data_IF_807546401612
#
_entry.id   IF_807546401612
#
_cell.length_a   1.000
_cell.length_b   1.000
_cell.length_c   1.000
_cell.angle_alpha   90.00
_cell.angle_beta   90.00
_cell.angle_gamma   90.00
#
_symmetry.space_group_name_H-M   'P 1'
#
loop_
_entity.id
_entity.type
_entity.pdbx_description
1 polymer ?
#
# COMPACT_ATOMS: atom_id res chain seq x y z
N UNK A 1 -9.44 10.83 -36.49
CA UNK A 1 -9.69 9.56 -35.85
C UNK A 1 -8.83 8.75 -37.13
N UNK A 2 -8.05 8.08 -37.02
CA UNK A 2 -7.33 7.16 -38.13
C UNK A 2 -7.92 5.81 -37.95
N UNK A 3 -8.52 5.26 -39.04
CA UNK A 3 -9.44 4.23 -39.28
C UNK A 3 -8.42 2.75 -39.64
N UNK A 4 -7.84 2.19 -38.48
CA UNK A 4 -7.09 1.49 -38.03
C UNK A 4 -7.63 0.16 -39.44
N UNK A 5 -9.25 0.27 -39.38
CA UNK A 5 -9.21 -1.01 -40.03
C UNK A 5 -9.11 -0.64 -42.02
N UNK A 6 -8.54 0.49 -42.41
CA UNK A 6 -8.13 0.60 -43.51
C UNK A 6 -6.46 0.11 -43.62
N UNK A 7 -5.34 0.28 -42.50
CA UNK A 7 -4.95 0.21 -42.23
C UNK A 7 -4.12 -1.21 -42.24
N UNK A 8 -5.39 -1.92 -41.60
CA UNK A 8 -5.07 -3.02 -41.45
C UNK A 8 -5.43 -3.97 -43.26
N UNK A 9 -5.86 -3.30 -44.31
CA UNK A 9 -6.35 -3.74 -45.23
C UNK A 9 -4.84 -3.57 -46.30
N UNK A 10 -4.80 -2.66 -45.88
CA UNK A 10 -3.22 -2.57 -46.73
C UNK A 10 -2.18 -3.61 -46.40
N UNK A 11 -2.02 -3.48 -45.09
CA UNK A 11 -0.61 -4.66 -44.40
C UNK A 11 -0.88 -5.54 -44.91
N UNK A 12 -2.70 -6.40 -45.07
CA UNK A 12 -2.82 -7.73 -45.46
C UNK A 12 -2.44 -7.70 -47.21
N UNK A 13 -2.48 -6.52 -47.81
CA UNK A 13 -1.95 -6.30 -49.30
C UNK A 13 -0.70 -6.42 -49.53
N UNK A 14 0.27 -6.33 -48.68
CA UNK A 14 1.31 -6.38 -48.95
C UNK A 14 2.35 -5.15 -49.00
N UNK A 15 1.85 -3.76 -48.53
CA UNK A 15 2.06 -2.17 -48.79
C UNK A 15 2.46 -1.93 -47.54
N UNK A 16 3.90 -1.12 -47.38
CA UNK A 16 4.60 -1.27 -46.49
C UNK A 16 3.94 -0.15 -45.79
N UNK A 17 4.04 -0.18 -44.44
CA UNK A 17 3.10 1.06 -43.11
C UNK A 17 4.20 1.61 -42.30
N UNK A 18 4.91 2.57 -42.70
CA UNK A 18 5.65 3.68 -41.67
C UNK A 18 4.65 3.83 -40.57
N UNK A 19 5.12 3.32 -39.22
CA UNK A 19 4.32 3.99 -37.70
C UNK A 19 5.07 4.88 -37.30
N UNK A 20 4.39 6.19 -37.02
CA UNK A 20 5.10 7.09 -36.26
C UNK A 20 4.17 7.27 -35.32
N UNK A 21 4.92 7.46 -34.30
CA UNK A 21 3.71 6.82 -32.42
C UNK A 21 3.46 8.83 -32.29
N UNK A 22 1.90 9.01 -32.03
CA UNK A 22 1.74 10.39 -31.76
C UNK A 22 1.44 10.26 -30.40
N UNK A 23 1.86 10.81 -29.39
CA UNK A 23 1.67 10.93 -27.74
C UNK A 23 0.26 11.76 -27.23
N UNK A 24 -0.77 11.36 -28.09
CA UNK A 24 -1.69 12.80 -27.49
C UNK A 24 -2.80 12.04 -27.13
N UNK A 25 -3.36 10.86 -27.39
CA UNK A 25 -4.55 10.46 -26.95
C UNK A 25 -4.93 8.97 -25.87
N UNK A 26 -4.84 9.60 -24.74
CA UNK A 26 -5.85 9.17 -23.78
C UNK A 26 -7.08 8.81 -23.79
N UNK A 27 -7.64 7.90 -24.07
CA UNK A 27 -8.90 7.12 -23.81
C UNK A 27 -10.08 7.91 -22.39
N UNK A 28 -10.65 8.16 -22.76
CA UNK A 28 -11.90 8.16 -21.38
C UNK A 28 -12.88 7.10 -21.57
N UNK A 29 -12.81 6.51 -20.30
CA UNK A 29 -13.98 5.12 -20.37
C UNK A 29 -15.59 5.48 -20.58
N UNK A 30 -16.09 5.40 -21.64
CA UNK A 30 -17.51 5.43 -21.58
C UNK A 30 -18.32 4.03 -21.85
N UNK A 31 -19.09 4.12 -21.44
CA UNK A 31 -20.27 2.38 -21.87
C UNK A 31 -19.93 1.34 -21.81
N UNK A 32 -20.33 0.74 -20.66
CA UNK A 32 -20.05 -0.66 -19.80
C UNK A 32 -21.19 -1.23 -20.40
N UNK A 33 -21.37 -2.03 -21.61
CA UNK A 33 -22.10 -2.65 -22.35
C UNK A 33 -21.68 -4.64 -22.51
N UNK A 34 -21.73 -5.24 -21.36
CA UNK A 34 -21.57 -6.71 -21.77
C UNK A 34 -22.42 -7.12 -22.93
N UNK A 35 -21.73 -7.98 -23.67
CA UNK A 35 -22.53 -8.80 -24.84
C UNK A 35 -22.86 -10.11 -23.69
N UNK A 36 -24.18 -10.70 -24.19
CA UNK A 36 -25.13 -11.83 -23.51
C UNK A 36 -23.81 -13.09 -23.73
N UNK A 37 -24.45 -13.68 -22.95
CA UNK A 37 -24.25 -15.42 -22.89
C UNK A 37 -24.77 -16.46 -23.86
N UNK A 38 -23.70 -17.24 -24.08
CA UNK A 38 -23.93 -17.89 -24.89
C UNK A 38 -23.60 -18.99 -24.66
N UNK A 39 -24.68 -19.85 -24.11
CA UNK A 39 -24.14 -21.61 -23.21
C UNK A 39 -23.80 -22.58 -24.00
N UNK A 40 -21.87 -22.35 -23.76
CA UNK A 40 -21.12 -23.73 -23.80
C UNK A 40 -19.66 -23.54 -23.61
N UNK A 41 -19.68 -22.79 -22.40
CA UNK A 41 -18.08 -23.13 -22.19
C UNK A 41 -17.88 -23.68 -21.07
N UNK A 42 -16.93 -24.75 -21.57
CA UNK A 42 -16.44 -25.12 -19.68
C UNK A 42 -15.62 -23.88 -19.02
N UNK A 43 -16.38 -23.82 -18.21
CA UNK A 43 -16.38 -22.41 -17.08
C UNK A 43 -15.12 -23.03 -16.25
N UNK A 44 -13.76 -22.77 -16.75
CA UNK A 44 -12.55 -22.51 -16.18
C UNK A 44 -12.38 -20.96 -15.26
N UNK A 45 -12.79 -21.38 -14.25
CA UNK A 45 -13.24 -19.79 -12.96
C UNK A 45 -11.51 -20.39 -12.77
N UNK A 46 -11.16 -18.84 -13.72
CA UNK A 46 -9.72 -19.10 -13.10
C UNK A 46 -9.97 -18.31 -11.88
N UNK A 47 -11.06 -18.49 -10.80
CA UNK A 47 -10.95 -17.85 -9.95
C UNK A 47 -9.54 -18.47 -8.79
N UNK A 48 -8.86 -17.57 -8.43
CA UNK A 48 -7.97 -18.16 -7.74
C UNK A 48 -8.47 -18.41 -6.74
N UNK A 49 -7.94 -19.49 -5.57
CA UNK A 49 -8.46 -20.54 -4.72
C UNK A 49 -8.89 -18.82 -3.26
N UNK A 50 -10.26 -19.73 -2.81
CA UNK A 50 -10.90 -18.62 -2.23
C UNK A 50 -10.00 -17.86 -0.95
N UNK A 51 -9.16 -19.14 -0.63
CA UNK A 51 -8.33 -19.16 0.79
C UNK A 51 -7.02 -17.97 -0.26
N UNK A 52 -5.92 -17.92 -1.20
CA UNK A 52 -5.43 -17.22 -1.66
C UNK A 52 -6.14 -15.12 -1.94
N UNK A 53 -7.33 -15.40 -2.44
CA UNK A 53 -8.45 -14.04 -2.04
C UNK A 53 -8.12 -13.57 -1.22
N UNK A 54 -8.58 -14.18 -0.53
CA UNK A 54 -8.92 -13.78 1.43
C UNK A 54 -7.04 -13.12 1.64
N UNK A 55 -6.09 -14.60 1.50
CA UNK A 55 -4.52 -13.80 1.85
C UNK A 55 -4.23 -12.44 1.00
N UNK A 56 -4.93 -12.03 0.08
CA UNK A 56 -4.60 -10.89 -0.85
C UNK A 56 -5.40 -9.94 -0.31
N UNK A 57 -6.90 -9.75 0.51
CA UNK A 57 -7.42 -8.94 1.17
C UNK A 57 -6.67 -9.02 2.34
N UNK A 58 -6.21 -9.36 2.96
CA UNK A 58 -5.28 -8.97 3.89
C UNK A 58 -3.98 -8.35 3.99
N UNK A 59 -3.34 -8.62 2.73
CA UNK A 59 -2.04 -8.28 2.44
C UNK A 59 -2.88 -5.94 1.80
N UNK A 60 -4.05 -6.27 1.25
CA UNK A 60 -4.41 -4.82 0.77
C UNK A 60 -4.97 -4.22 1.92
N UNK A 61 -5.56 -5.16 2.96
CA UNK A 61 -5.68 -4.16 4.45
C UNK A 61 -4.40 -4.01 5.51
N UNK A 62 -3.31 -4.43 5.02
CA UNK A 62 -2.35 -4.32 5.64
C UNK A 62 -1.52 -2.73 5.23
N UNK A 63 -1.65 -2.90 3.81
CA UNK A 63 -1.49 -1.86 3.09
C UNK A 63 -1.58 -0.64 3.42
N UNK A 64 -3.05 -0.66 3.45
CA UNK A 64 -3.82 0.32 4.02
C UNK A 64 -3.63 0.84 5.38
N UNK A 65 -3.20 0.25 6.52
CA UNK A 65 -2.76 0.40 7.74
C UNK A 65 -1.32 1.44 7.24
N UNK A 66 -0.51 0.45 6.51
CA UNK A 66 1.01 1.52 6.28
C UNK A 66 0.86 2.90 5.88
N UNK A 67 -0.58 3.33 4.83
CA UNK A 67 -0.40 4.38 4.33
C UNK A 67 -0.80 5.34 5.24
N UNK A 68 -2.18 4.73 6.17
CA UNK A 68 -2.41 5.06 7.76
C UNK A 68 -1.48 5.58 8.60
N UNK A 69 -0.42 4.59 8.49
CA UNK A 69 0.96 5.23 9.54
C UNK A 69 1.85 6.33 9.17
N UNK A 70 1.74 6.15 7.78
CA UNK A 70 2.74 7.12 6.67
C UNK A 70 1.99 8.65 6.88
N UNK A 71 0.78 8.79 6.95
CA UNK A 71 0.11 9.83 6.59
C UNK A 71 0.12 10.33 8.51
N UNK A 72 -0.02 9.23 9.58
CA UNK A 72 0.91 9.96 10.97
C UNK A 72 1.78 10.83 11.30
N UNK A 73 2.89 10.04 10.13
CA UNK A 73 4.40 10.70 9.98
C UNK A 73 4.48 12.25 9.90
N UNK A 74 3.66 12.53 8.32
CA UNK A 74 3.19 13.52 8.02
C UNK A 74 2.55 14.12 8.67
N UNK A 75 1.54 13.96 9.49
CA UNK A 75 1.04 14.79 10.33
C UNK A 75 1.06 15.63 11.45
N UNK A 76 2.15 14.81 12.43
CA UNK A 76 2.94 14.91 13.44
C UNK A 76 3.87 16.15 12.81
N UNK A 77 4.48 15.70 11.52
CA UNK A 77 5.53 17.32 11.32
C UNK A 77 4.61 18.12 10.87
N UNK A 78 3.41 18.38 10.51
CA UNK A 78 2.84 19.14 10.02
C UNK A 78 1.82 19.89 11.49
N UNK A 79 2.15 19.70 12.36
CA UNK A 79 1.35 19.96 13.46
C UNK A 79 2.46 20.61 14.33
N UNK A 80 3.64 20.09 14.50
CA UNK A 80 5.01 20.73 15.15
C UNK A 80 5.19 22.22 14.05
N UNK A 81 5.11 22.09 12.86
CA UNK A 81 5.61 23.54 12.26
C UNK A 81 4.35 24.14 12.64
N UNK A 82 2.98 24.03 13.06
CA UNK A 82 1.69 24.89 12.94
C UNK A 82 2.10 25.33 14.70
N UNK A 83 2.10 24.17 15.52
CA UNK A 83 2.78 24.94 16.93
C UNK A 83 3.87 25.87 17.09
N UNK A 84 4.57 26.36 16.34
CA UNK A 84 5.78 26.90 15.94
C UNK A 84 5.40 28.31 15.43
N UNK A 85 4.25 28.77 14.48
CA UNK A 85 3.45 29.74 14.41
C UNK A 85 2.30 30.39 15.41
N UNK A 86 1.97 29.54 16.34
CA UNK A 86 0.81 29.92 17.35
C UNK A 86 1.30 30.60 18.23
N UNK A 87 0.84 31.73 18.29
CA UNK A 87 0.46 33.08 18.89
C UNK A 87 -0.11 32.60 20.03
N UNK A 88 -1.44 32.17 20.27
CA UNK A 88 -2.53 31.83 21.83
C UNK A 88 -2.06 30.67 22.48
N UNK A 89 -2.59 30.35 23.67
CA UNK A 89 -2.23 29.57 24.69
C UNK A 89 -3.35 28.72 24.19
N UNK A 90 -4.61 29.32 24.15
CA UNK A 90 -5.65 28.01 23.66
C UNK A 90 -5.31 27.56 21.96
N UNK A 91 -4.98 27.59 21.31
CA UNK A 91 -4.50 27.06 20.50
C UNK A 91 -3.19 25.95 20.27
N UNK A 92 -2.21 26.23 20.93
CA UNK A 92 -1.21 25.28 21.67
C UNK A 92 -1.54 24.14 22.57
N UNK A 93 -2.58 24.52 23.77
CA UNK A 93 -3.43 23.10 24.32
C UNK A 93 -3.96 22.41 23.72
N UNK A 94 -4.78 23.29 22.05
CA UNK A 94 -5.45 22.34 21.06
C UNK A 94 -4.63 21.48 20.21
N UNK A 95 -3.53 21.79 19.54
CA UNK A 95 -2.41 21.35 19.35
C UNK A 95 -1.62 19.91 19.95
N UNK A 96 -1.61 20.45 21.49
CA UNK A 96 -0.90 19.62 22.01
C UNK A 96 -1.66 18.10 22.16
N UNK A 97 -3.56 18.43 22.31
CA UNK A 97 -4.40 17.56 22.32
C UNK A 97 -4.70 17.07 20.87
N UNK A 98 -4.55 17.51 19.69
CA UNK A 98 -4.92 16.89 18.22
C UNK A 98 -3.49 16.13 18.69
N UNK A 99 -2.11 16.40 18.97
CA UNK A 99 -1.10 15.63 18.84
C UNK A 99 -1.38 14.32 19.80
N UNK A 100 -1.84 13.93 20.91
CA UNK A 100 -1.63 12.55 21.60
C UNK A 100 -2.59 12.06 20.92
N UNK A 101 -3.99 12.75 20.62
CA UNK A 101 -4.82 11.79 20.07
C UNK A 101 -3.92 11.42 18.12
N UNK A 102 -3.25 11.61 18.26
CA UNK A 102 -2.76 11.19 16.34
C UNK A 102 -1.95 10.45 16.71
N UNK A 103 -1.13 10.60 17.96
CA UNK A 103 0.07 9.37 18.14
C UNK A 103 -0.74 8.53 18.74
N UNK A 104 -1.67 7.90 19.53
CA UNK A 104 -2.12 7.37 20.25
C UNK A 104 -3.13 6.48 19.22
N UNK A 105 -3.82 6.75 17.84
CA UNK A 105 -4.43 6.18 16.72
C UNK A 105 -3.36 5.70 16.14
N UNK A 106 -2.22 6.47 15.91
CA UNK A 106 -1.44 6.23 14.79
C UNK A 106 -0.72 4.46 15.71
N UNK A 107 -0.21 4.18 16.87
CA UNK A 107 0.34 3.72 17.79
C UNK A 107 -0.99 2.73 17.24
N UNK A 108 -1.96 2.57 17.91
CA UNK A 108 -3.13 1.38 17.33
C UNK A 108 -3.18 0.49 16.05
N UNK A 109 -2.82 1.29 15.08
CA UNK A 109 -2.87 1.00 13.39
C UNK A 109 -1.62 0.28 13.48
N UNK A 110 -0.04 0.78 14.57
CA UNK A 110 0.93 0.00 14.37
C UNK A 110 0.91 -1.29 14.85
N UNK A 111 0.26 -1.41 15.89
CA UNK A 111 -0.27 -2.67 16.52
C UNK A 111 -0.82 -3.56 15.88
N UNK A 112 -2.26 -3.13 15.29
CA UNK A 112 -3.29 -3.87 14.27
C UNK A 112 -1.97 -4.29 13.25
N UNK A 113 -1.67 -3.77 12.50
CA UNK A 113 -0.23 -3.59 11.28
C UNK A 113 0.15 -4.74 11.34
N UNK A 114 1.03 -4.79 12.98
CA UNK A 114 1.78 -6.03 13.80
C UNK A 114 1.26 -7.47 13.67
N UNK A 115 0.47 -7.58 14.03
CA UNK A 115 -0.46 -8.22 14.29
C UNK A 115 -1.04 -9.07 13.04
N UNK A 116 -1.85 -8.46 12.29
CA UNK A 116 -2.20 -8.81 11.06
C UNK A 116 -0.66 -9.51 10.02
N UNK A 117 0.10 -8.74 10.25
CA UNK A 117 1.57 -8.86 9.53
C UNK A 117 2.23 -10.67 10.30
N UNK A 118 1.74 -10.82 11.58
CA UNK A 118 2.26 -11.95 12.57
C UNK A 118 1.28 -12.84 12.05
N UNK A 119 -0.06 -12.94 11.58
CA UNK A 119 -0.81 -13.93 11.60
C UNK A 119 -1.12 -14.19 10.25
N UNK A 120 -0.45 -13.49 8.81
CA UNK A 120 -0.64 -13.84 7.98
C UNK A 120 0.94 -14.72 7.23
N UNK A 121 2.07 -14.33 8.09
CA UNK A 121 2.94 -14.92 8.19
C UNK A 121 2.69 -16.68 8.40
N UNK A 122 1.46 -17.14 8.81
CA UNK A 122 1.13 -18.68 9.28
C UNK A 122 0.82 -19.16 7.75
N UNK A 123 0.60 -18.33 6.73
CA UNK A 123 -0.17 -18.59 5.64
C UNK A 123 0.63 -18.90 4.60
N UNK A 124 1.69 -18.58 4.51
CA UNK A 124 2.60 -17.77 3.56
C UNK A 124 2.63 -19.10 2.80
N UNK A 125 2.94 -20.73 3.10
CA UNK A 125 2.91 -21.98 2.39
C UNK A 125 1.88 -23.14 2.46
N UNK A 126 0.65 -22.50 2.79
CA UNK A 126 -0.53 -23.09 2.74
C UNK A 126 -1.17 -22.63 1.08
N UNK A 127 -0.83 -22.60 0.43
CA UNK A 127 -1.31 -22.21 -1.09
C UNK A 127 -1.30 -23.64 -1.96
N UNK A 128 -2.20 -23.55 -2.89
CA UNK A 128 -2.66 -24.69 -3.62
C UNK A 128 -1.54 -25.57 -4.44
N UNK A 129 -0.48 -24.23 -4.45
CA UNK A 129 0.49 -24.53 -5.29
C UNK A 129 1.97 -24.11 -4.76
N UNK A 130 3.27 -24.47 -5.63
CA UNK A 130 4.08 -23.84 -5.16
C UNK A 130 4.53 -22.43 -5.30
N UNK A 131 3.53 -22.44 -6.95
CA UNK A 131 3.56 -21.05 -7.67
C UNK A 131 2.93 -20.00 -6.48
N UNK A 132 1.69 -20.26 -6.26
CA UNK A 132 0.64 -19.73 -5.39
C UNK A 132 1.50 -19.29 -3.83
N UNK A 133 2.62 -20.74 -3.25
CA UNK A 133 3.34 -19.99 -1.94
C UNK A 133 4.46 -19.24 -2.35
N UNK A 134 5.01 -19.10 -3.83
CA UNK A 134 5.91 -17.63 -3.94
C UNK A 134 5.23 -16.53 -4.26
N UNK A 135 3.52 -16.39 -4.28
CA UNK A 135 3.44 -15.00 -4.83
C UNK A 135 2.43 -14.83 -3.26
N UNK A 136 1.85 -15.45 -2.04
CA UNK A 136 1.97 -15.20 -0.90
C UNK A 136 3.25 -14.65 -0.31
N UNK A 137 4.48 -15.21 -0.40
CA UNK A 137 5.91 -15.05 -0.21
C UNK A 137 6.12 -13.70 -0.35
N UNK A 138 6.01 -13.13 -1.84
CA UNK A 138 6.12 -12.07 -2.38
C UNK A 138 5.73 -11.02 -1.85
N UNK A 139 4.68 -11.03 -1.98
CA UNK A 139 3.48 -9.76 -1.46
C UNK A 139 3.67 -9.64 0.01
N UNK A 140 3.61 -10.53 0.75
CA UNK A 140 3.87 -10.55 2.23
C UNK A 140 5.33 -9.76 2.70
N UNK A 141 6.48 -10.39 1.66
CA UNK A 141 7.80 -9.43 2.18
C UNK A 141 7.70 -8.30 1.92
N UNK A 142 6.85 -7.76 0.40
CA UNK A 142 7.37 -6.22 -0.19
C UNK A 142 6.35 -5.91 1.06
N UNK A 143 5.21 -5.98 1.64
CA UNK A 143 4.12 -5.36 2.60
C UNK A 143 5.43 -4.89 3.84
N UNK A 144 5.82 -6.34 4.61
CA UNK A 144 6.49 -6.28 5.69
C UNK A 144 7.91 -4.99 5.63
N UNK A 145 8.16 -4.85 4.39
CA UNK A 145 9.42 -3.84 4.38
C UNK A 145 8.85 -2.66 4.20
N UNK A 146 7.97 -2.33 3.25
CA UNK A 146 6.71 -1.06 3.80
C UNK A 146 6.51 -0.85 4.95
N UNK A 147 5.74 -1.75 5.45
CA UNK A 147 5.85 -1.62 7.34
C UNK A 147 6.57 -1.39 7.86
N UNK A 148 8.10 -1.89 8.02
CA UNK A 148 8.98 -0.95 8.54
C UNK A 148 9.58 0.44 7.75
N UNK A 149 9.54 0.11 6.55
CA UNK A 149 9.90 1.96 5.83
C UNK A 149 8.78 2.84 6.40
N UNK A 150 8.20 2.45 7.13
CA UNK A 150 6.71 3.56 7.61
C UNK A 150 7.13 3.61 9.14
N UNK A 151 7.31 2.44 10.02
CA UNK A 151 7.43 2.43 11.14
C UNK A 151 8.70 3.46 11.41
N UNK A 152 9.96 3.56 10.10
CA UNK A 152 11.05 4.24 10.82
C UNK A 152 10.75 5.40 10.33
N UNK A 153 9.79 6.07 9.30
CA UNK A 153 9.71 7.40 9.47
C UNK A 153 8.84 8.12 10.19
N UNK A 154 7.43 7.00 10.44
CA UNK A 154 6.71 7.34 11.95
C UNK A 154 7.90 7.87 12.91
N UNK A 155 8.73 6.93 13.62
CA UNK A 155 9.42 7.38 14.67
C UNK A 155 10.49 8.32 14.52
N UNK A 156 10.69 9.22 13.46
CA UNK A 156 11.66 10.18 13.18
C UNK A 156 11.24 10.49 13.13
N UNK A 157 9.30 11.19 13.20
CA UNK A 157 8.73 12.27 13.18
C UNK A 157 8.76 12.62 14.36
N UNK A 158 8.62 11.11 15.42
CA UNK A 158 8.12 11.51 16.92
C UNK A 158 9.65 11.99 17.78
N UNK A 159 10.37 11.42 16.89
CA UNK A 159 12.11 12.23 17.83
C UNK A 159 11.94 13.44 17.47
N UNK A 160 11.89 14.06 16.53
CA UNK A 160 11.53 15.25 15.65
C UNK A 160 11.19 16.25 16.86
N UNK A 161 9.98 15.64 16.70
CA UNK A 161 8.56 15.95 17.93
C UNK A 161 8.99 15.96 19.04
N UNK A 162 9.52 15.35 19.86
CA UNK A 162 10.52 15.38 20.90
C UNK A 162 11.39 16.19 21.49
N UNK A 163 12.59 16.59 20.15
CA UNK A 163 13.45 17.49 20.25
C UNK A 163 12.74 19.11 20.10
N UNK A 164 11.87 19.49 19.28
CA UNK A 164 10.84 20.21 19.46
C UNK A 164 10.19 20.93 20.37
N UNK A 165 9.52 20.03 21.33
CA UNK A 165 9.19 19.99 22.67
C UNK A 165 10.28 20.40 23.77
N UNK A 166 11.22 19.50 23.79
CA UNK A 166 12.65 20.22 24.61
C UNK A 166 12.48 21.18 24.35
N UNK A 167 13.09 21.50 23.27
CA UNK A 167 13.35 23.19 23.21
C UNK A 167 12.76 24.28 23.33
N UNK A 168 11.60 23.82 23.61
CA UNK A 168 10.51 25.14 23.93
C UNK A 168 10.57 25.18 24.99
N UNK A 169 10.47 23.82 26.00
CA UNK A 169 10.86 23.60 27.71
C UNK A 169 11.47 23.95 28.10
N UNK A 170 12.96 24.41 27.11
CA UNK A 170 14.28 24.74 27.62
C UNK A 170 14.48 26.10 27.85
N UNK A 171 13.77 26.73 26.66
CA UNK A 171 13.11 28.04 26.72
C UNK A 171 12.43 28.72 27.91
N UNK A 172 11.23 28.00 28.23
CA UNK A 172 10.14 28.73 28.94
C UNK A 172 11.32 28.50 30.72
N UNK A 173 11.92 27.06 30.43
CA UNK A 173 12.25 27.34 31.88
C UNK A 173 13.39 28.08 32.23
N UNK A 174 14.45 28.83 31.00
CA UNK A 174 15.28 30.04 30.80
C UNK A 174 14.41 30.99 31.90
N UNK A 175 13.00 31.41 30.96
CA UNK A 175 12.31 32.63 31.44
C UNK A 175 12.01 32.70 32.66
N UNK A 176 11.97 31.29 33.36
CA UNK A 176 11.44 31.60 34.79
C UNK A 176 12.47 31.44 35.92
N UNK A 177 13.82 30.67 35.28
CA UNK A 177 15.22 30.96 35.80
C UNK A 177 16.08 30.90 35.12
N UNK A 178 16.71 32.35 34.87
CA UNK A 178 17.45 32.88 34.09
C UNK A 178 19.35 32.60 34.51
N UNK A 179 19.38 32.68 36.19
CA UNK A 179 20.49 32.17 36.33
C UNK A 179 20.83 30.62 36.39
N UNK A 180 20.05 30.06 36.14
CA UNK A 180 20.63 28.79 36.20
C UNK A 180 21.39 28.25 34.80
N UNK A 181 22.33 27.52 34.70
CA UNK A 181 23.05 26.97 34.27
C UNK A 181 22.62 26.35 33.02
N UNK A 182 23.33 26.23 31.26
CA UNK A 182 22.57 25.82 30.24
C UNK A 182 22.78 24.32 30.66
N UNK A 183 23.98 23.62 31.32
CA UNK A 183 23.73 22.11 31.09
C UNK A 183 23.28 21.75 32.08
N UNK A 184 22.50 22.08 33.15
CA UNK A 184 21.54 22.26 34.26
C UNK A 184 20.02 22.14 33.84
N UNK A 185 19.61 23.16 33.15
CA UNK A 185 18.54 23.39 32.28
C UNK A 185 18.19 22.34 30.88
N UNK A 186 19.17 21.95 30.60
CA UNK A 186 19.44 20.56 29.76
C UNK A 186 19.22 19.75 30.59
N UNK A 187 19.49 19.14 31.21
CA UNK A 187 19.26 17.53 32.35
C UNK A 187 18.17 17.80 32.94
N UNK A 188 17.57 19.28 33.24
CA UNK A 188 15.97 19.21 33.54
C UNK A 188 14.82 19.09 31.96
N UNK A 189 15.19 19.70 30.97
CA UNK A 189 14.29 19.63 30.15
C UNK A 189 14.40 18.48 29.50
N UNK A 190 15.61 17.45 29.65
CA UNK A 190 15.53 16.16 29.11
C UNK A 190 15.06 15.24 29.59
N UNK A 191 15.25 15.56 31.39
CA UNK A 191 14.85 14.44 31.83
C UNK A 191 13.21 14.17 32.31
N UNK A 192 12.58 13.30 31.62
CA UNK A 192 10.98 13.41 31.89
C UNK A 192 10.62 13.03 33.71
N UNK A 193 11.62 12.81 35.03
CA UNK A 193 11.23 13.09 36.03
C UNK A 193 11.43 14.04 36.88
N UNK A 194 12.02 14.88 35.72
CA UNK A 194 12.38 16.24 36.45
C UNK A 194 11.10 17.44 36.82
N UNK A 195 10.19 16.49 36.44
CA UNK A 195 8.61 17.00 37.07
C UNK A 195 8.90 17.70 38.42
N UNK A 196 9.14 17.11 38.94
CA UNK A 196 9.08 17.29 40.93
C UNK A 196 10.09 18.46 41.51
N UNK A 197 11.25 17.86 40.56
CA UNK A 197 12.44 19.47 40.52
C UNK A 197 11.67 20.40 40.38
N UNK A 198 11.27 20.90 38.82
CA UNK A 198 10.77 22.05 38.33
C UNK A 198 9.72 22.77 39.18
N UNK A 199 8.76 21.72 39.87
CA UNK A 199 7.79 22.08 40.97
C UNK A 199 8.30 23.08 42.14
N UNK A 200 9.15 22.17 42.58
CA UNK A 200 10.37 22.26 44.16
C UNK A 200 10.66 23.84 43.76
N UNK A 201 11.32 24.01 42.19
CA UNK A 201 12.20 25.48 42.17
C UNK A 201 11.16 26.49 42.43
N UNK A 202 10.28 25.88 41.25
CA UNK A 202 9.17 26.98 41.33
C UNK A 202 8.33 27.60 42.56
N UNK A 203 8.15 26.81 43.58
CA UNK A 203 7.47 26.76 44.83
C UNK A 203 8.50 28.09 45.83
N UNK A 204 10.18 27.47 45.40
CA UNK A 204 11.27 28.54 46.11
C UNK A 204 11.36 29.94 45.69
N UNK A 205 10.91 30.18 44.13
CA UNK A 205 10.82 31.42 43.73
C UNK A 205 9.80 31.86 43.85
N UNK A 206 9.03 31.27 44.57
CA UNK A 206 7.45 32.14 44.68
C UNK A 206 7.03 33.49 45.32
N UNK A 207 7.50 34.43 44.80
CA UNK A 207 7.16 35.84 45.05
C UNK A 207 5.94 36.11 43.82
N UNK A 208 4.66 35.48 44.12
CA UNK A 208 3.18 36.19 43.69
C UNK A 208 2.94 36.56 42.28
N UNK A 209 4.05 35.80 41.29
CA UNK A 209 3.52 35.91 39.88
C UNK A 209 2.82 34.96 39.39
N UNK A 210 1.58 35.42 39.10
CA UNK A 210 0.62 34.47 38.29
C UNK A 210 0.80 33.69 36.54
N UNK A 211 1.72 34.65 36.16
CA UNK A 211 1.92 34.20 35.09
C UNK A 211 3.05 33.21 35.37
N UNK A 212 4.19 32.94 36.21
CA UNK A 212 5.05 31.79 36.67
C UNK A 212 4.57 30.25 36.75
N UNK A 213 2.78 30.79 37.21
CA UNK A 213 2.23 29.23 37.88
C UNK A 213 1.88 28.78 36.70
N UNK A 214 1.23 29.27 35.10
CA UNK A 214 1.06 28.96 34.49
C UNK A 214 1.62 28.33 33.79
N UNK A 215 3.37 28.79 32.84
CA UNK A 215 4.71 28.73 32.62
C UNK A 215 5.09 27.54 33.41
N UNK A 216 5.04 26.59 34.53
CA UNK A 216 5.32 25.75 35.17
C UNK A 216 4.12 24.86 34.69
N UNK A 217 2.53 24.92 34.88
CA UNK A 217 1.90 24.09 34.75
C UNK A 217 1.91 23.52 33.20
N UNK A 218 2.27 24.53 32.25
CA UNK A 218 2.43 24.52 31.18
C UNK A 218 3.83 23.19 30.98
N UNK A 219 4.74 23.42 31.02
CA UNK A 219 6.32 22.39 31.43
C UNK A 219 5.36 21.37 32.25
N UNK A 220 4.74 20.88 33.32
CA UNK A 220 4.24 19.80 33.40
C UNK A 220 3.83 19.01 32.64
N UNK A 221 2.59 19.99 31.58
CA UNK A 221 2.12 19.03 30.60
C UNK A 221 2.92 18.64 29.90
N UNK A 222 3.78 19.22 29.11
CA UNK A 222 5.06 18.31 28.32
C UNK A 222 6.01 17.64 28.55
N UNK A 223 6.07 17.47 29.66
CA UNK A 223 6.88 16.35 29.85
C UNK A 223 5.99 14.66 29.90
N UNK A 224 4.97 15.28 30.66
CA UNK A 224 3.77 14.08 30.51
C UNK A 224 3.44 13.66 29.22
N UNK A 225 3.71 14.61 28.01
CA UNK A 225 3.52 14.45 26.19
C UNK A 225 5.09 14.03 26.40
N UNK A 226 6.29 14.30 26.22
CA UNK A 226 7.45 13.48 26.44
C UNK A 226 7.24 11.97 26.73
N UNK A 227 6.57 11.88 27.65
CA UNK A 227 6.69 10.24 28.55
C UNK A 227 6.08 9.53 27.74
N UNK A 228 5.04 9.88 27.10
CA UNK A 228 4.32 9.41 26.06
C UNK A 228 4.89 9.02 24.73
N UNK A 229 5.08 10.17 24.54
CA UNK A 229 6.52 9.71 23.56
C UNK A 229 7.06 8.74 23.49
N UNK A 230 7.95 8.78 24.42
CA UNK A 230 9.13 7.70 24.81
C UNK A 230 8.79 6.59 24.80
N UNK A 231 7.28 6.35 25.65
CA UNK A 231 6.91 5.21 25.29
C UNK A 231 6.37 4.50 24.35
N UNK A 232 5.80 5.35 23.01
CA UNK A 232 5.22 5.15 21.84
C UNK A 232 6.53 4.70 20.84
N UNK A 233 7.59 5.16 21.38
CA UNK A 233 9.13 5.15 20.26
C UNK A 233 9.74 3.99 20.70
N UNK A 234 9.66 3.11 22.01
CA UNK A 234 10.09 2.51 22.36
C UNK A 234 9.38 0.65 22.06
N UNK A 235 8.08 1.11 21.97
CA UNK A 235 7.04 -0.05 21.42
C UNK A 235 7.33 0.14 19.90
N UNK A 236 7.85 1.20 19.17
CA UNK A 236 8.09 1.08 17.64
C UNK A 236 9.27 0.37 17.42
N UNK A 237 9.94 0.89 18.28
CA UNK A 237 11.18 -0.08 18.06
C UNK A 237 11.42 -1.65 18.51
N UNK A 238 11.06 -1.91 19.50
CA UNK A 238 10.21 -3.27 19.74
C UNK A 238 9.27 -3.77 18.30
N UNK A 239 8.48 -3.73 17.97
CA UNK A 239 8.24 -3.82 16.87
C UNK A 239 9.17 -4.01 15.69
N UNK A 240 9.83 -3.13 15.29
CA UNK A 240 11.20 -3.30 14.51
C UNK A 240 11.88 -4.43 14.45
N UNK A 241 12.74 -5.15 15.78
CA UNK A 241 13.23 -6.06 16.00
C UNK A 241 11.94 -6.98 15.75
N UNK A 242 10.84 -7.17 16.32
CA UNK A 242 10.38 -8.31 15.72
C UNK A 242 10.24 -8.33 14.20
N UNK A 243 9.87 -7.34 13.53
CA UNK A 243 10.00 -7.48 12.23
C UNK A 243 10.96 -7.64 11.26
N UNK A 244 12.30 -7.72 12.37
CA UNK A 244 14.05 -7.79 11.50
C UNK A 244 13.86 -9.40 11.42
N UNK A 245 13.68 -10.56 12.05
CA UNK A 245 13.30 -11.49 12.38
C UNK A 245 12.88 -12.40 10.71
N UNK A 246 11.91 -11.63 11.02
CA UNK A 246 10.84 -11.80 9.47
C UNK A 246 11.48 -11.96 7.97
N UNK A 247 12.83 -11.16 7.91
CA UNK A 247 12.91 -10.33 7.13
C UNK A 247 15.03 -11.21 6.52
N UNK A 248 14.29 -12.32 6.30
CA UNK A 248 15.47 -13.60 6.43
C UNK A 248 15.19 -13.86 4.30
N UNK A 249 16.04 -12.97 3.81
CA UNK A 249 16.50 -13.85 2.87
C UNK A 249 15.84 -12.88 1.25
N UNK A 250 16.21 -12.78 0.17
CA UNK A 250 16.16 -12.20 -1.23
C UNK A 250 16.53 -10.47 -1.41
N UNK A 251 17.40 -10.05 -1.26
CA UNK A 251 17.89 -8.80 -2.15
C UNK A 251 18.38 -8.66 -3.40
N UNK A 252 17.75 -9.56 -4.13
CA UNK A 252 17.89 -9.77 -5.76
C UNK A 252 16.06 -9.79 -6.75
N UNK A 253 14.97 -10.79 -5.29
CA UNK A 253 13.93 -10.79 -6.01
C UNK A 253 13.24 -9.13 -6.27
N UNK A 254 13.08 -8.21 -5.17
CA UNK A 254 12.33 -7.21 -4.93
C UNK A 254 11.84 -6.12 -6.12
N UNK A 255 13.31 -6.04 -6.98
CA UNK A 255 13.50 -5.31 -8.11
C UNK A 255 12.81 -5.88 -9.54
N UNK A 256 12.53 -7.98 -9.18
CA UNK A 256 11.09 -8.23 -10.23
C UNK A 256 9.93 -8.52 -9.98
N UNK A 257 9.49 -8.03 -8.67
CA UNK A 257 8.02 -8.10 -8.45
C UNK A 257 7.34 -6.36 -9.16
N UNK A 258 8.30 -5.57 -8.96
CA UNK A 258 7.61 -4.36 -10.08
C UNK A 258 7.53 -4.61 -11.74
N UNK A 259 8.26 -5.15 -11.40
CA UNK A 259 8.37 -6.00 -13.23
C UNK A 259 7.51 -7.09 -13.46
N UNK A 260 7.51 -8.00 -12.17
CA UNK A 260 6.30 -9.12 -12.33
C UNK A 260 4.55 -8.84 -12.06
N UNK A 261 4.30 -7.61 -11.30
CA UNK A 261 3.39 -7.13 -11.14
C UNK A 261 2.45 -6.41 -12.22
N UNK A 262 3.73 -5.51 -13.64
CA UNK A 262 3.39 -5.73 -14.64
C UNK A 262 3.18 -6.70 -16.10
N UNK A 263 4.01 -7.46 -15.79
CA UNK A 263 3.97 -8.92 -16.70
C UNK A 263 2.54 -9.55 -15.94
N UNK A 264 2.16 -9.64 -14.76
CA UNK A 264 0.57 -10.00 -14.46
C UNK A 264 -0.04 -9.69 -15.57
N UNK A 265 -0.64 -8.71 -15.61
CA UNK A 265 -1.53 -7.71 -16.26
C UNK A 265 -0.73 -7.83 -17.82
N UNK A 266 0.20 -8.23 -18.42
CA UNK A 266 0.19 -8.89 -19.40
C UNK A 266 0.18 -10.34 -19.97
N UNK A 267 0.83 -11.25 -19.27
CA UNK A 267 -0.40 -12.51 -19.13
C UNK A 267 -1.54 -12.62 -19.10
N UNK A 268 -2.53 -11.89 -18.53
CA UNK A 268 -4.09 -11.97 -18.75
C UNK A 268 -4.36 -10.87 -20.10
N UNK A 269 -3.25 -10.32 -20.61
CA UNK A 269 -3.44 -9.69 -22.16
C UNK A 269 -3.28 -11.21 -23.54
N UNK A 270 -2.31 -11.66 -22.90
CA UNK A 270 -1.85 -12.84 -23.87
C UNK A 270 -2.59 -13.98 -23.78
N UNK A 271 -3.14 -14.32 -22.82
CA UNK A 271 -4.06 -15.14 -22.76
C UNK A 271 -5.25 -15.36 -23.25
N UNK A 272 -5.86 -13.90 -23.14
CA UNK A 272 -6.98 -13.40 -24.11
C UNK A 272 -6.56 -13.73 -26.16
N UNK A 273 -5.51 -13.09 -26.22
CA UNK A 273 -4.73 -13.61 -27.47
C UNK A 273 -4.53 -14.83 -28.12
N UNK A 274 -4.20 -16.08 -27.19
CA UNK A 274 -4.42 -17.09 -27.28
C UNK A 274 -5.75 -17.40 -27.51
N UNK A 275 -6.39 -17.73 -26.74
CA UNK A 275 -7.68 -17.94 -26.64
C UNK A 275 -8.53 -17.30 -27.93
N UNK A 276 -8.27 -15.90 -28.48
CA UNK A 276 -8.67 -15.74 -29.90
C UNK A 276 -8.15 -16.60 -31.22
N UNK A 277 -7.16 -16.67 -31.04
CA UNK A 277 -6.28 -17.67 -32.03
C UNK A 277 -6.60 -19.10 -32.12
N UNK A 278 -7.24 -19.24 -31.08
CA UNK A 278 -7.66 -20.69 -30.46
C UNK A 278 -9.44 -21.20 -31.12
N UNK A 279 -9.85 -19.36 -31.30
CA UNK A 279 -11.65 -19.55 -31.29
C UNK A 279 -11.47 -19.39 -32.73
N UNK A 280 -10.22 -18.37 -33.70
CA UNK A 280 -10.35 -18.33 -34.79
C UNK A 280 -9.91 -20.27 -35.62
N UNK A 281 -8.94 -20.83 -34.73
CA UNK A 281 -8.45 -22.06 -35.46
C UNK A 281 -9.51 -22.76 -35.54
N UNK A 282 -10.58 -22.82 -34.05
CA UNK A 282 -11.60 -23.74 -34.33
C UNK A 282 -12.81 -23.20 -35.30
N UNK A 283 -12.95 -22.15 -36.00
CA UNK A 283 -13.37 -21.59 -36.63
C UNK A 283 -13.25 -22.01 -38.29
N UNK A 284 -11.46 -22.31 -38.46
CA UNK A 284 -11.19 -22.59 -39.78
C UNK A 284 -11.64 -23.89 -39.75
N UNK A 285 -11.66 -24.86 -38.99
CA UNK A 285 -11.44 -26.48 -38.47
C UNK A 285 -12.84 -26.69 -38.78
N UNK A 286 -13.90 -26.09 -38.20
CA UNK A 286 -15.45 -26.50 -38.36
C UNK A 286 -16.13 -26.65 -40.16
N UNK A 287 -15.03 -25.31 -40.75
CA UNK A 287 -15.20 -25.06 -42.24
C UNK A 287 -14.55 -26.18 -43.08
N UNK A 288 -13.55 -26.66 -42.50
CA UNK A 288 -13.02 -27.63 -43.26
C UNK A 288 -13.83 -28.58 -42.97
N UNK A 289 -14.13 -29.26 -42.02
CA UNK A 289 -15.21 -30.91 -42.00
C UNK A 289 -16.28 -30.49 -42.41
N UNK A 290 -16.89 -29.20 -42.87
CA UNK A 290 -18.22 -29.34 -43.32
C UNK A 290 -18.23 -29.42 -45.07
N UNK A 291 -16.81 -28.75 -45.40
CA UNK A 291 -16.83 -29.20 -46.89
C UNK A 291 -16.32 -30.66 -47.25
N UNK A 292 -15.64 -31.15 -46.12
CA UNK A 292 -15.19 -32.93 -46.54
C UNK A 292 -16.65 -33.65 -46.65
N UNK A 293 -17.51 -33.61 -45.51
CA UNK A 293 -18.85 -33.75 -45.74
C UNK A 293 -19.48 -33.86 -46.91
N UNK A 294 -19.68 -32.54 -47.42
CA UNK A 294 -20.28 -32.28 -48.39
C UNK A 294 -20.09 -33.07 -49.64
N UNK A 295 -18.22 -33.54 -49.94
CA UNK A 295 -17.66 -33.74 -50.94
C UNK A 295 -18.58 -35.10 -50.57
N UNK A 296 -17.59 -36.36 -49.75
CA UNK A 296 -18.38 -37.11 -49.75
C UNK A 296 -20.36 -37.70 -49.67
N UNK A 297 -21.14 -36.91 -49.28
CA UNK A 297 -22.17 -37.06 -49.72
C UNK A 297 -22.54 -36.42 -51.22
N UNK A 298 -21.77 -35.91 -52.07
CA UNK A 298 -22.38 -35.62 -53.26
C UNK A 298 -21.38 -37.16 -54.09
N UNK A 299 -20.21 -37.42 -53.58
CA UNK A 299 -19.45 -38.94 -54.20
C UNK A 299 -20.75 -40.00 -54.19
N UNK A 300 -21.09 -40.18 -53.09
CA UNK A 300 -22.40 -41.16 -52.49
C UNK A 300 -23.47 -41.25 -53.40
N UNK A 301 -24.20 -39.65 -53.45
CA UNK A 301 -25.22 -39.69 -54.16
C UNK A 301 -24.60 -39.80 -56.32
N UNK A 302 -23.66 -39.94 -56.81
CA UNK A 302 -23.24 -39.90 -57.93
C UNK A 302 -22.91 -41.24 -58.32
N UNK A 303 -22.64 -42.04 -56.94
CA UNK A 303 -22.37 -43.63 -57.26
C UNK A 303 -24.23 -44.35 -57.32
N UNK A 304 -24.82 -43.19 -55.94
CA UNK A 304 -26.11 -44.38 -55.86
C UNK A 304 -27.26 -44.05 -56.88
N UNK A 305 -27.73 -42.77 -57.46
CA UNK A 305 -28.13 -42.58 -58.90
C UNK A 305 -28.07 -43.48 -60.01
N UNK A 306 -27.04 -43.58 -60.62
CA UNK A 306 -27.04 -44.89 -61.86
C UNK A 306 -27.38 -46.12 -61.43
N UNK A 307 -27.17 -47.00 -60.27
CA UNK A 307 -27.28 -47.59 -59.16
C UNK A 307 -29.14 -47.77 -59.26
N UNK A 308 -30.20 -46.74 -58.90
CA UNK A 308 -31.27 -46.70 -58.86
C UNK A 308 -31.87 -47.02 -60.24
N UNK A 309 -31.39 -45.90 -61.53
CA UNK A 309 -31.88 -46.09 -62.62
C UNK A 309 -31.72 -47.37 -63.25
N UNK A 310 -30.81 -47.85 -63.00
CA UNK A 310 -30.70 -49.70 -63.21
C UNK A 310 -31.63 -50.68 -62.74
N UNK A 311 -32.38 -50.20 -61.83
CA UNK A 311 -33.33 -51.16 -61.24
C UNK A 311 -34.61 -50.31 -61.18
N UNK A 312 -35.14 -49.40 -62.12
CA UNK A 312 -36.14 -48.60 -62.24
C UNK A 312 -36.20 -49.40 -63.93
#
# INVERSE_FOLDING_TARGET
MFNRTLQLKDVYNGVPCDFSYNREFLITTSENKFIADSNFGVMVETTFSSDFTKFMDEIETIKKMIDTIEEGARSITKLMHLNTEVVTEKQRTDISTNMNALINRTNMVCTQCKESTTSLQKFLDKGSSSTENRMRANAYNVAVKHFRNALKRYQTSQIDYKKSITDKSKRQLHLIYPEMDEEELDKLANNPNAQQTVEQIARSNFLGNVSLRDAVSNIQGKYNDILALEQSMEQLKQMMVELAAVVSYQGELIDQIEHNALKAVDYTGRANEQLQKAQDNKKKGSKLLTWFTAIVVLVGLGIMIPILLKIT
#
